data_IF_414312731009
#
_entry.id   IF_414312731009
#
_cell.length_a   1.000
_cell.length_b   1.000
_cell.length_c   1.000
_cell.angle_alpha   90.00
_cell.angle_beta   90.00
_cell.angle_gamma   90.00
#
_symmetry.space_group_name_H-M   'P 1'
#
loop_
_entity.id
_entity.type
_entity.pdbx_description
1 polymer ?
#
# COMPACT_ATOMS: atom_id res chain seq x y z
N UNK A 1 4.03 64.20 35.05
CA UNK A 1 3.25 62.82 35.40
C UNK A 1 2.71 61.84 34.26
N UNK A 2 3.27 60.80 34.26
CA UNK A 2 2.57 59.29 33.18
C UNK A 2 3.66 58.24 33.39
N UNK A 3 3.23 57.74 34.56
CA UNK A 3 3.65 56.47 34.73
C UNK A 3 4.00 55.26 33.76
N UNK A 4 5.03 55.16 33.39
CA UNK A 4 5.67 53.78 32.95
C UNK A 4 5.19 52.48 33.21
N UNK A 5 4.05 51.85 32.96
CA UNK A 5 3.89 50.55 33.07
C UNK A 5 5.23 49.74 33.10
N UNK A 6 6.16 48.99 33.71
CA UNK A 6 7.24 47.74 33.35
C UNK A 6 6.42 46.42 33.29
N UNK A 7 6.34 46.26 32.53
CA UNK A 7 5.47 44.86 32.61
C UNK A 7 6.93 43.56 32.92
N UNK A 8 6.46 42.72 33.93
CA UNK A 8 7.54 41.96 33.97
C UNK A 8 7.49 40.45 33.13
N UNK A 9 8.63 39.98 32.63
CA UNK A 9 8.96 38.84 31.82
C UNK A 9 8.21 37.33 31.58
N UNK A 10 7.31 37.44 30.58
CA UNK A 10 6.63 35.85 30.48
C UNK A 10 7.81 35.18 30.52
N UNK A 11 7.90 34.22 31.82
CA UNK A 11 8.82 33.18 31.65
C UNK A 11 8.11 32.05 31.05
N UNK A 12 7.95 31.26 29.83
CA UNK A 12 7.36 30.12 28.93
C UNK A 12 8.14 28.88 29.83
N UNK A 13 7.65 28.45 31.02
CA UNK A 13 7.39 26.91 31.58
C UNK A 13 7.50 26.10 30.50
N UNK A 14 7.87 25.39 29.69
CA UNK A 14 7.99 24.51 28.72
C UNK A 14 7.82 23.36 29.74
N UNK A 15 7.05 22.59 30.16
CA UNK A 15 6.88 21.02 31.04
C UNK A 15 6.69 19.92 29.45
N UNK A 16 8.32 19.94 29.05
CA UNK A 16 8.16 18.52 28.43
C UNK A 16 7.95 17.29 29.33
N UNK A 17 6.60 16.60 29.30
CA UNK A 17 6.66 15.10 29.79
C UNK A 17 6.84 14.52 28.40
N UNK A 18 7.81 13.72 28.67
CA UNK A 18 8.12 12.56 27.39
C UNK A 18 7.09 11.51 27.87
N UNK A 19 5.82 12.02 27.15
CA UNK A 19 5.23 10.60 27.03
C UNK A 19 5.53 9.60 26.05
N UNK A 20 5.58 8.34 27.10
CA UNK A 20 6.31 7.09 26.40
C UNK A 20 4.87 6.34 25.90
N UNK A 21 5.03 6.16 24.41
CA UNK A 21 4.49 5.77 23.73
C UNK A 21 3.97 4.07 24.06
N UNK A 22 4.83 3.79 24.60
CA UNK A 22 4.71 2.62 25.32
C UNK A 22 3.72 2.12 27.06
N UNK A 23 3.62 2.95 27.18
CA UNK A 23 2.73 2.90 28.62
C UNK A 23 1.51 3.58 28.85
N UNK A 24 0.94 3.38 27.35
CA UNK A 24 -0.62 3.99 26.90
C UNK A 24 -0.96 2.27 26.49
N UNK A 25 -0.34 1.63 26.20
CA UNK A 25 -0.77 0.27 25.39
C UNK A 25 -0.77 -1.16 26.69
N UNK A 26 -0.70 -0.46 28.06
CA UNK A 26 -0.78 -1.52 28.67
C UNK A 26 -1.93 -1.04 29.95
N UNK A 27 -2.42 0.24 29.89
CA UNK A 27 -3.49 0.29 30.60
C UNK A 27 -4.85 -0.25 30.57
N UNK A 28 -5.38 -0.49 29.37
CA UNK A 28 -6.56 -1.05 28.24
C UNK A 28 -6.53 -2.52 28.75
N UNK A 29 -6.20 -3.36 29.14
CA UNK A 29 -6.07 -4.58 29.78
C UNK A 29 -6.27 -4.94 31.24
N UNK A 30 -6.92 -4.65 31.56
CA UNK A 30 -7.98 -4.77 33.40
C UNK A 30 -9.36 -5.00 33.22
N UNK A 31 -10.02 -5.40 33.03
CA UNK A 31 -11.46 -5.17 33.56
C UNK A 31 -12.04 -6.85 32.57
N UNK A 32 -11.99 -7.76 33.23
CA UNK A 32 -12.60 -9.02 32.21
C UNK A 32 -12.23 -10.18 32.89
N UNK A 33 -13.40 -11.16 33.12
CA UNK A 33 -13.11 -12.05 34.56
C UNK A 33 -12.68 -13.60 33.54
N UNK A 34 -12.31 -14.13 34.66
CA UNK A 34 -11.60 -15.55 35.01
C UNK A 34 -12.66 -16.71 33.87
N UNK A 35 -12.14 -17.49 33.40
CA UNK A 35 -12.61 -18.68 33.55
C UNK A 35 -11.58 -19.78 33.01
N UNK A 36 -10.79 -20.44 33.79
CA UNK A 36 -9.52 -21.74 33.75
C UNK A 36 -10.61 -22.78 33.07
N UNK A 37 -10.08 -23.21 31.87
CA UNK A 37 -10.60 -24.34 31.34
C UNK A 37 -9.38 -24.89 30.80
N UNK A 38 -8.79 -26.08 30.88
CA UNK A 38 -8.37 -26.59 29.59
C UNK A 38 -9.06 -27.47 28.50
N UNK A 39 -7.96 -27.39 27.39
CA UNK A 39 -8.52 -28.05 26.14
C UNK A 39 -7.72 -28.27 25.23
N UNK A 40 -6.55 -28.61 25.37
CA UNK A 40 -6.11 -29.80 24.64
C UNK A 40 -6.49 -29.75 22.64
N UNK A 41 -5.02 -29.60 22.30
CA UNK A 41 -5.25 -30.15 20.56
C UNK A 41 -6.77 -30.60 20.22
N UNK A 42 -7.25 -29.60 19.34
CA UNK A 42 -7.91 -29.91 18.21
C UNK A 42 -7.20 -30.21 17.04
N UNK A 43 -6.61 -31.35 17.02
CA UNK A 43 -6.61 -31.89 15.25
C UNK A 43 -7.79 -31.83 14.67
N UNK A 44 -8.50 -31.57 14.42
CA UNK A 44 -9.31 -31.72 13.34
C UNK A 44 -9.37 -31.67 12.25
N UNK A 45 -8.57 -33.17 11.79
CA UNK A 45 -8.49 -33.56 10.16
C UNK A 45 -9.90 -34.12 10.05
N UNK A 46 -10.59 -33.32 9.73
CA UNK A 46 -12.06 -33.31 9.00
C UNK A 46 -12.20 -32.60 7.98
N UNK A 47 -12.31 -33.36 7.03
CA UNK A 47 -12.40 -32.88 5.61
C UNK A 47 -13.39 -32.05 5.01
N UNK A 48 -13.35 -30.69 5.04
CA UNK A 48 -14.06 -29.51 4.65
C UNK A 48 -13.53 -28.61 3.43
N UNK A 49 -14.67 -28.36 2.85
CA UNK A 49 -14.27 -27.24 1.95
C UNK A 49 -13.78 -26.09 2.75
N UNK A 50 -12.29 -25.34 3.20
CA UNK A 50 -12.18 -24.03 3.66
C UNK A 50 -12.25 -22.87 3.15
N UNK A 51 -13.68 -21.86 3.63
CA UNK A 51 -13.97 -20.69 2.62
C UNK A 51 -11.99 -20.27 3.21
N UNK A 52 -11.73 -19.65 2.48
CA UNK A 52 -10.73 -18.77 2.58
C UNK A 52 -10.90 -17.64 4.05
N UNK A 53 -9.41 -17.31 4.65
CA UNK A 53 -10.09 -16.68 5.90
C UNK A 53 -9.69 -14.78 5.19
N UNK A 54 -10.36 -14.50 6.22
CA UNK A 54 -10.09 -12.84 5.99
C UNK A 54 -8.62 -12.07 5.25
N UNK A 55 -7.85 -12.80 5.98
CA UNK A 55 -6.70 -12.52 6.12
C UNK A 55 -6.37 -12.66 4.43
N UNK A 56 -6.15 -13.87 3.72
CA UNK A 56 -6.45 -14.51 2.65
C UNK A 56 -7.16 -13.36 1.53
N UNK A 57 -7.98 -13.15 1.58
CA UNK A 57 -9.00 -12.22 1.02
C UNK A 57 -8.32 -11.25 0.84
N UNK A 58 -8.10 -10.69 1.81
CA UNK A 58 -7.46 -8.77 1.76
C UNK A 58 -5.85 -9.24 0.90
N UNK A 59 -5.36 -10.08 1.48
CA UNK A 59 -4.28 -10.09 0.86
C UNK A 59 -4.10 -10.48 -0.97
N UNK A 60 -5.14 -11.23 -1.30
CA UNK A 60 -5.79 -11.31 -2.65
C UNK A 60 -6.21 -10.07 -3.20
N UNK A 61 -6.84 -9.06 -2.41
CA UNK A 61 -7.32 -7.80 -2.86
C UNK A 61 -6.45 -6.97 -3.21
N UNK A 62 -5.14 -7.34 -2.37
CA UNK A 62 -3.57 -6.56 -2.51
C UNK A 62 -2.89 -7.10 -4.28
N UNK A 63 -3.37 -7.96 -4.59
CA UNK A 63 -2.02 -8.54 -5.77
C UNK A 63 -2.07 -7.89 -6.83
N UNK A 64 -3.30 -7.39 -7.07
CA UNK A 64 -3.81 -6.26 -8.41
C UNK A 64 -2.71 -5.20 -8.20
N UNK A 65 -2.48 -4.63 -7.09
CA UNK A 65 -1.75 -3.35 -7.08
C UNK A 65 -0.45 -3.65 -6.68
N UNK A 66 -0.10 -5.26 -6.56
CA UNK A 66 1.59 -5.17 -6.49
C UNK A 66 2.02 -4.72 -8.13
N UNK A 67 1.29 -5.72 -8.70
CA UNK A 67 1.14 -5.99 -10.40
C UNK A 67 1.05 -4.74 -11.26
N UNK A 68 0.17 -3.92 -10.80
CA UNK A 68 -0.01 -2.54 -11.17
C UNK A 68 1.35 -1.80 -11.16
N UNK A 69 1.99 -2.20 -10.23
CA UNK A 69 3.31 -1.34 -9.50
C UNK A 69 4.26 -1.60 -10.10
N UNK A 70 4.25 -2.71 -10.27
CA UNK A 70 5.93 -3.06 -11.53
C UNK A 70 5.24 -2.95 -12.69
N UNK A 71 4.19 -2.92 -13.22
CA UNK A 71 4.00 -2.30 -14.85
C UNK A 71 3.84 -1.23 -15.35
N UNK A 72 3.88 -0.08 -14.08
CA UNK A 72 4.02 1.03 -13.76
C UNK A 72 5.71 1.64 -13.93
N UNK A 73 6.34 0.81 -13.03
CA UNK A 73 7.93 0.73 -12.69
C UNK A 73 8.56 0.71 -14.15
N UNK A 74 8.26 -0.49 -14.97
CA UNK A 74 8.53 -1.19 -16.12
C UNK A 74 8.20 0.09 -17.04
N UNK A 75 7.15 0.63 -17.71
CA UNK A 75 6.89 1.13 -18.19
C UNK A 75 7.29 2.40 -18.12
N UNK A 76 7.49 3.23 -17.00
CA UNK A 76 7.99 4.28 -16.80
C UNK A 76 9.89 3.94 -17.49
N UNK A 77 10.29 3.19 -16.69
CA UNK A 77 11.65 2.92 -17.26
C UNK A 77 12.37 2.52 -18.73
N UNK A 78 10.90 2.05 -19.13
CA UNK A 78 10.69 2.44 -20.71
C UNK A 78 11.01 3.60 -21.63
N UNK A 79 10.09 4.64 -20.69
CA UNK A 79 9.96 5.46 -21.54
C UNK A 79 11.27 6.79 -20.71
N UNK A 80 11.99 6.52 -20.09
CA UNK A 80 13.31 7.39 -19.79
C UNK A 80 13.88 7.47 -20.99
N UNK A 81 14.47 6.73 -21.95
CA UNK A 81 14.73 6.29 -23.44
C UNK A 81 14.48 7.11 -24.63
N UNK A 82 12.95 7.12 -24.11
CA UNK A 82 11.75 7.91 -25.71
C UNK A 82 11.62 9.38 -25.41
N UNK A 83 11.44 9.76 -23.97
CA UNK A 83 10.57 11.08 -23.24
C UNK A 83 11.71 11.70 -22.53
N UNK A 84 13.05 12.01 -22.74
CA UNK A 84 14.30 12.88 -22.54
C UNK A 84 13.61 14.21 -21.48
N UNK A 85 12.64 14.42 -22.00
CA UNK A 85 11.74 16.34 -21.26
C UNK A 85 11.67 15.83 -19.78
N UNK A 86 10.93 14.43 -19.78
CA UNK A 86 10.60 13.86 -18.76
C UNK A 86 11.47 12.91 -17.83
N UNK A 87 12.50 12.66 -18.57
CA UNK A 87 13.17 11.54 -17.88
C UNK A 87 13.52 11.11 -16.39
N UNK A 88 14.08 12.45 -15.87
CA UNK A 88 14.42 12.55 -14.04
C UNK A 88 13.16 12.06 -13.71
N UNK A 89 12.34 12.80 -14.11
CA UNK A 89 10.89 12.48 -13.56
C UNK A 89 10.27 11.41 -13.31
N UNK A 90 9.99 10.47 -14.83
CA UNK A 90 10.39 9.31 -14.83
C UNK A 90 10.96 7.87 -14.12
N UNK A 91 12.27 8.41 -14.12
CA UNK A 91 13.39 7.63 -12.92
C UNK A 91 12.43 7.63 -11.52
N UNK A 92 12.11 9.21 -11.23
CA UNK A 92 11.51 9.16 -10.06
C UNK A 92 9.94 8.06 -9.85
N UNK A 93 9.17 8.34 -10.61
CA UNK A 93 8.34 7.34 -10.83
C UNK A 93 8.38 6.12 -10.49
N UNK A 94 9.23 5.49 -11.69
CA UNK A 94 9.95 4.05 -11.52
C UNK A 94 10.12 3.76 -9.99
N UNK A 95 11.36 4.51 -9.67
CA UNK A 95 11.60 4.38 -8.18
C UNK A 95 10.85 3.80 -7.02
N UNK A 96 9.55 4.68 -7.40
CA UNK A 96 8.97 5.18 -6.09
C UNK A 96 7.65 4.09 -6.37
N UNK A 97 7.32 3.57 -7.49
CA UNK A 97 6.49 2.32 -8.13
C UNK A 97 6.97 0.89 -7.59
N UNK A 98 8.48 0.92 -8.23
CA UNK A 98 8.93 -0.13 -6.72
C UNK A 98 9.01 0.03 -5.79
N UNK A 99 9.06 0.65 -4.84
CA UNK A 99 9.21 0.81 -3.21
C UNK A 99 7.53 0.33 -3.09
N UNK A 100 6.46 0.77 -3.70
CA UNK A 100 5.28 0.35 -3.23
C UNK A 100 4.76 -1.17 -3.82
N UNK A 101 5.53 -1.14 -4.67
CA UNK A 101 5.66 -3.09 -5.37
C UNK A 101 5.76 -3.66 -3.52
N UNK A 102 7.33 -3.40 -3.45
CA UNK A 102 7.81 -3.89 -2.25
C UNK A 102 6.83 -3.83 -1.06
N UNK A 103 6.83 -2.78 -0.51
CA UNK A 103 5.70 -2.65 0.55
C UNK A 103 4.38 -2.98 0.40
N UNK A 104 3.68 -3.46 -0.42
CA UNK A 104 2.33 -4.03 -0.81
C UNK A 104 2.93 -5.71 -0.67
N UNK A 105 3.88 -6.38 -1.20
CA UNK A 105 4.15 -7.95 -1.23
C UNK A 105 5.00 -8.04 0.13
N UNK A 106 5.19 -7.03 0.88
CA UNK A 106 6.02 -7.72 2.65
C UNK A 106 4.59 -7.48 2.80
N UNK A 107 3.18 -6.63 2.76
CA UNK A 107 1.96 -6.79 3.48
C UNK A 107 1.09 -7.77 2.89
N UNK A 108 1.62 -8.49 1.85
CA UNK A 108 0.94 -9.69 1.12
C UNK A 108 1.41 -10.87 2.32
N UNK A 109 3.08 -11.11 1.85
CA UNK A 109 3.53 -12.04 2.94
C UNK A 109 3.07 -12.02 4.32
N UNK A 110 3.01 -10.58 4.98
CA UNK A 110 2.54 -10.70 6.26
C UNK A 110 1.10 -11.31 6.52
N UNK A 111 0.13 -11.31 5.67
CA UNK A 111 -1.37 -11.96 5.53
C UNK A 111 -1.10 -13.06 5.17
N UNK A 112 -0.84 -13.75 4.48
CA UNK A 112 -0.75 -14.77 3.50
C UNK A 112 0.66 -15.24 2.58
N UNK A 113 1.30 -16.01 2.61
CA UNK A 113 2.83 -16.40 2.27
C UNK A 113 2.25 -17.07 0.80
N UNK A 114 1.37 -17.66 0.92
CA UNK A 114 1.09 -18.72 -0.30
C UNK A 114 0.19 -17.91 -1.14
N UNK A 115 -0.63 -16.79 -1.11
CA UNK A 115 -0.63 -15.84 -1.82
C UNK A 115 0.46 -14.97 -2.18
N UNK A 116 1.61 -14.63 -1.68
CA UNK A 116 2.58 -13.79 -1.95
C UNK A 116 3.07 -14.62 -3.26
N UNK A 117 3.02 -16.11 -3.02
CA UNK A 117 3.88 -17.01 -3.89
C UNK A 117 3.41 -16.82 -5.55
N UNK A 118 2.15 -16.85 -5.52
CA UNK A 118 1.24 -16.45 -6.79
C UNK A 118 2.06 -14.88 -7.29
N UNK A 119 2.73 -14.43 -7.12
CA UNK A 119 3.03 -12.78 -7.43
C UNK A 119 4.35 -13.43 -8.42
N UNK A 120 4.97 -14.81 -8.38
CA UNK A 120 5.92 -14.86 -9.16
C UNK A 120 5.64 -15.59 -10.17
N UNK A 121 4.69 -16.26 -10.17
CA UNK A 121 3.99 -17.10 -11.23
C UNK A 121 3.43 -16.27 -12.41
N UNK A 122 3.99 -16.27 -13.84
CA UNK A 122 3.43 -16.03 -14.70
C UNK A 122 2.35 -16.41 -15.13
N UNK A 123 1.39 -14.50 -15.81
CA UNK A 123 0.15 -15.01 -15.75
C UNK A 123 -0.41 -15.63 -16.45
N UNK A 124 -0.67 -16.90 -16.54
CA UNK A 124 -1.02 -17.68 -17.27
C UNK A 124 -2.71 -17.44 -17.44
N UNK A 125 -3.07 -16.16 -18.40
CA UNK A 125 -4.12 -16.34 -19.08
C UNK A 125 -4.90 -17.50 -19.34
N UNK A 126 -6.16 -18.18 -18.50
CA UNK A 126 -6.66 -19.60 -19.19
C UNK A 126 -7.75 -18.50 -19.40
N UNK A 127 -7.98 -18.02 -20.46
CA UNK A 127 -9.12 -17.53 -21.48
C UNK A 127 -8.24 -17.36 -22.84
N UNK A 128 -8.26 -18.35 -23.40
CA UNK A 128 -7.82 -18.88 -25.25
C UNK A 128 -9.51 -18.29 -25.13
N UNK A 129 -9.44 -16.80 -25.60
CA UNK A 129 -10.51 -16.78 -26.61
C UNK A 129 -10.16 -16.20 -28.31
N UNK A 130 -10.36 -17.68 -28.79
CA UNK A 130 -9.80 -16.79 -30.16
C UNK A 130 -9.78 -15.62 -30.84
N UNK A 131 -8.58 -14.76 -30.98
CA UNK A 131 -8.55 -14.07 -31.52
C UNK A 131 -6.96 -13.61 -32.12
N UNK A 132 -6.88 -13.60 -33.54
CA UNK A 132 -5.50 -13.07 -34.35
C UNK A 132 -4.19 -13.16 -33.58
N UNK A 133 -3.15 -13.81 -33.71
CA UNK A 133 -2.24 -13.80 -33.82
C UNK A 133 -1.70 -12.51 -34.12
N UNK A 134 -0.28 -11.33 -33.79
CA UNK A 134 -0.07 -10.28 -34.58
C UNK A 134 -0.06 -9.21 -34.30
N UNK A 135 -0.53 -8.93 -33.20
CA UNK A 135 -0.74 -7.10 -33.52
C UNK A 135 0.88 -6.79 -32.54
N UNK A 136 1.56 -6.20 -32.87
CA UNK A 136 2.79 -5.92 -32.14
C UNK A 136 2.10 -5.00 -31.13
N UNK A 137 2.86 -5.14 -29.61
CA UNK A 137 2.35 -4.57 -28.42
C UNK A 137 2.29 -3.14 -28.90
N UNK A 138 1.56 -1.98 -28.64
CA UNK A 138 1.69 -0.61 -29.02
C UNK A 138 3.01 -0.15 -27.79
N UNK A 139 3.39 0.95 -29.22
CA UNK A 139 4.91 1.32 -27.85
C UNK A 139 4.24 2.32 -27.36
N UNK A 140 5.31 2.31 -25.67
CA UNK A 140 5.04 2.81 -24.36
C UNK A 140 4.86 3.94 -24.71
N UNK A 141 3.68 4.79 -24.29
CA UNK A 141 3.48 6.32 -24.50
C UNK A 141 3.58 7.17 -23.38
N UNK A 142 3.84 7.97 -22.66
CA UNK A 142 3.80 9.20 -21.43
C UNK A 142 2.10 9.39 -21.32
N UNK A 143 1.27 9.46 -21.78
CA UNK A 143 0.02 10.14 -22.40
C UNK A 143 -1.19 8.15 -21.46
N UNK A 144 -0.40 7.34 -21.90
CA UNK A 144 -0.68 5.70 -21.27
C UNK A 144 -0.62 5.83 -19.74
N UNK A 145 0.81 5.72 -19.65
CA UNK A 145 1.67 5.88 -18.27
C UNK A 145 0.63 6.54 -17.41
N UNK A 146 0.29 8.26 -17.88
CA UNK A 146 -0.32 9.39 -16.79
C UNK A 146 -1.92 8.11 -16.76
N UNK A 147 -2.53 7.62 -17.88
CA UNK A 147 -3.88 6.91 -17.26
C UNK A 147 -3.91 5.71 -16.59
N UNK A 148 -2.82 5.20 -17.04
CA UNK A 148 -2.40 3.62 -15.88
C UNK A 148 -2.39 4.23 -14.31
N UNK A 149 -1.42 5.42 -14.26
CA UNK A 149 -1.54 5.91 -12.69
C UNK A 149 -2.05 6.55 -12.09
N UNK A 150 -3.71 6.64 -13.02
CA UNK A 150 -4.63 7.66 -12.38
C UNK A 150 -5.66 6.33 -12.31
N UNK A 151 -5.60 4.69 -12.95
CA UNK A 151 -6.37 4.09 -12.73
C UNK A 151 -5.76 3.64 -11.46
N UNK A 152 -4.12 3.47 -11.51
CA UNK A 152 -3.62 2.66 -9.93
C UNK A 152 -3.89 4.02 -8.32
N UNK A 153 -4.34 4.93 -8.67
CA UNK A 153 -4.12 5.29 -7.95
C UNK A 153 -6.00 5.42 -7.69
N UNK A 154 -7.08 4.80 -8.22
CA UNK A 154 -8.09 5.11 -8.02
C UNK A 154 -8.47 3.23 -7.26
N UNK A 155 -7.45 2.47 -7.24
CA UNK A 155 -7.59 1.22 -7.44
C UNK A 155 -7.04 0.98 -5.86
N UNK A 156 -5.55 1.74 -5.34
CA UNK A 156 -5.15 1.25 -4.39
C UNK A 156 -6.33 2.20 -3.61
N UNK A 157 -7.22 3.48 -3.89
CA UNK A 157 -7.82 4.65 -2.88
C UNK A 157 -9.26 3.56 -2.64
N UNK A 158 -9.40 2.45 -3.47
CA UNK A 158 -11.15 1.90 -3.38
C UNK A 158 -10.35 0.10 -2.10
N UNK A 159 -9.66 0.19 -2.44
CA UNK A 159 -8.87 -0.68 -1.54
C UNK A 159 -8.47 -0.17 0.23
N UNK A 160 -8.08 0.54 -0.15
CA UNK A 160 -8.13 1.52 0.98
C UNK A 160 -9.26 1.79 2.11
N UNK A 161 -10.46 2.48 1.06
CA UNK A 161 -11.81 2.34 1.54
C UNK A 161 -12.51 0.84 2.19
N UNK A 162 -11.52 0.10 1.80
CA UNK A 162 -12.55 -1.71 2.10
C UNK A 162 -11.74 -2.58 2.84
N UNK A 163 -10.57 -1.90 3.11
CA UNK A 163 -9.71 -2.83 4.11
C UNK A 163 -9.69 -1.75 5.36
N UNK A 164 -8.90 -3.09 6.51
CA UNK A 164 -8.91 -2.42 7.53
C UNK A 164 -7.43 -2.15 8.27
N UNK A 165 -7.32 -1.27 9.05
CA UNK A 165 -5.99 -1.16 10.13
C UNK A 165 -4.31 -0.85 9.48
N UNK A 166 -3.70 -1.23 9.48
CA UNK A 166 -2.39 -1.01 8.30
C UNK A 166 -2.61 -1.19 6.67
N UNK A 167 -3.33 -2.47 6.22
CA UNK A 167 -3.53 -2.28 4.42
C UNK A 167 -4.53 -1.05 4.22
N UNK A 168 -5.14 -0.31 5.13
CA UNK A 168 -5.66 0.61 5.12
C UNK A 168 -4.99 1.89 4.34
N UNK A 169 -4.12 2.23 5.70
CA UNK A 169 -3.42 2.81 5.83
C UNK A 169 -1.92 3.09 4.46
N UNK A 170 -1.54 2.02 4.34
CA UNK A 170 -0.92 1.75 3.81
C UNK A 170 -1.84 2.32 2.28
N UNK A 171 -2.66 1.44 1.49
CA UNK A 171 -3.06 1.37 0.72
C UNK A 171 -3.42 2.85 0.15
N UNK A 172 -4.30 3.54 1.56
CA UNK A 172 -4.04 5.10 1.00
C UNK A 172 -3.06 5.86 0.68
N UNK A 173 -2.40 5.51 1.67
CA UNK A 173 -0.86 6.19 1.44
C UNK A 173 -0.08 6.39 0.13
N UNK A 174 0.08 4.70 -0.87
CA UNK A 174 -0.07 4.35 -2.14
C UNK A 174 -0.49 5.34 -3.22
N UNK A 175 -2.13 5.45 -2.70
CA UNK A 175 -3.10 6.59 -3.78
C UNK A 175 -2.37 7.39 -3.76
N UNK A 176 -2.43 8.33 -2.40
CA UNK A 176 -2.01 9.69 -2.56
C UNK A 176 -0.50 9.79 -3.07
N UNK A 177 0.13 9.06 -3.32
CA UNK A 177 1.52 8.79 -3.41
C UNK A 177 1.71 8.83 -5.09
N UNK A 178 0.86 7.75 -6.07
CA UNK A 178 0.39 7.77 -7.18
C UNK A 178 -0.05 9.23 -8.02
N UNK A 179 -1.46 9.80 -7.15
CA UNK A 179 -1.70 10.57 -7.39
C UNK A 179 -0.70 12.07 -7.53
N UNK A 180 -0.06 11.80 -6.75
CA UNK A 180 1.41 13.15 -6.96
C UNK A 180 2.05 13.16 -8.45
N UNK A 181 2.62 11.87 -8.09
CA UNK A 181 3.07 11.05 -9.30
C UNK A 181 2.55 11.73 -10.96
N UNK A 182 1.60 11.43 -10.74
CA UNK A 182 0.53 11.62 -11.71
C UNK A 182 0.30 13.65 -11.94
N UNK A 183 0.27 14.18 -10.93
CA UNK A 183 -0.36 15.69 -10.75
C UNK A 183 0.58 16.38 -10.95
N UNK A 184 1.83 16.01 -10.61
CA UNK A 184 3.06 16.50 -10.03
C UNK A 184 4.29 16.35 -11.16
N UNK A 185 4.75 14.93 -11.15
CA UNK A 185 5.86 14.99 -11.72
C UNK A 185 5.65 14.52 -13.22
N UNK A 186 4.73 14.11 -13.67
CA UNK A 186 4.24 13.94 -15.00
C UNK A 186 3.16 15.08 -15.67
N UNK A 187 2.80 16.20 -15.25
CA UNK A 187 1.90 17.48 -15.38
C UNK A 187 1.59 17.67 -17.08
#
# INVERSE_FOLDING_TARGET
MMSRVSMPPIERRTVRHPIDRRTALRAGLLAGAAVVGAGAAGVGLTGCESSPSAETLLAETLVPLVRSANADESTARALVAVEPAYATALSVVADQRAQHARALREEIIRLDQDVAATLDRPVTSATASTSAAGVPSAPPSLARLRADLDAAAGQARAVALSAGGYASGLTGSVAAAVASMRQVQLA
#
